data_IF_382393519917
#
_entry.id   IF_382393519917
#
_cell.length_a   1.000
_cell.length_b   1.000
_cell.length_c   1.000
_cell.angle_alpha   90.00
_cell.angle_beta   90.00
_cell.angle_gamma   90.00
#
_symmetry.space_group_name_H-M   'P 1'
#
loop_
_entity.id
_entity.type
_entity.pdbx_description
1 polymer ?
#
# COMPACT_ATOMS: atom_id res chain seq x y z
N UNK A 1 2.07 -78.41 -45.93
CA UNK A 1 3.26 -78.30 -45.98
C UNK A 1 3.82 -76.92 -44.87
N UNK A 2 4.42 -77.46 -44.19
CA UNK A 2 5.17 -76.93 -42.80
C UNK A 2 4.76 -75.33 -42.49
N UNK A 3 4.33 -75.13 -41.04
CA UNK A 3 5.27 -75.51 -40.03
C UNK A 3 5.81 -73.47 -39.52
N UNK A 4 5.20 -72.86 -38.38
CA UNK A 4 5.74 -72.85 -37.14
C UNK A 4 5.33 -71.11 -36.70
N UNK A 5 4.98 -71.43 -35.30
CA UNK A 5 5.03 -71.32 -34.36
C UNK A 5 5.87 -69.79 -34.07
N UNK A 6 4.87 -69.92 -32.48
CA UNK A 6 5.27 -68.95 -31.81
C UNK A 6 5.16 -67.34 -31.97
N UNK A 7 3.90 -67.09 -30.75
CA UNK A 7 4.19 -66.83 -29.34
C UNK A 7 4.61 -64.93 -29.26
N UNK A 8 3.53 -64.32 -28.84
CA UNK A 8 4.13 -63.20 -27.96
C UNK A 8 3.03 -62.52 -27.17
N UNK A 9 2.88 -62.50 -26.43
CA UNK A 9 1.54 -61.92 -25.01
C UNK A 9 2.40 -60.45 -24.83
N UNK A 10 1.75 -59.55 -25.08
CA UNK A 10 1.73 -58.13 -24.36
C UNK A 10 -0.26 -57.94 -24.47
N UNK A 11 -0.11 -57.88 -22.98
CA UNK A 11 -1.26 -57.38 -22.33
C UNK A 11 -0.67 -55.63 -22.18
N UNK A 12 -1.77 -54.86 -22.67
CA UNK A 12 -1.26 -53.77 -22.81
C UNK A 12 -2.64 -53.10 -22.01
N UNK A 13 -2.26 -52.97 -20.97
CA UNK A 13 -2.86 -52.29 -19.52
C UNK A 13 -4.23 -51.10 -20.08
N UNK A 14 -5.21 -50.94 -20.41
CA UNK A 14 -6.11 -49.79 -20.34
C UNK A 14 -6.05 -48.86 -18.96
N UNK A 15 -5.15 -47.71 -19.04
CA UNK A 15 -4.87 -46.85 -17.83
C UNK A 15 -5.95 -46.27 -18.01
N UNK A 16 -7.13 -46.42 -17.00
CA UNK A 16 -8.69 -45.58 -17.07
C UNK A 16 -8.08 -44.41 -16.15
N UNK A 17 -8.29 -43.17 -16.87
CA UNK A 17 -7.39 -41.69 -16.14
C UNK A 17 -9.15 -41.42 -15.69
N UNK A 18 -9.01 -41.62 -14.53
CA UNK A 18 -10.28 -40.75 -13.67
C UNK A 18 -10.41 -39.42 -13.61
N UNK A 19 -10.64 -38.70 -14.36
CA UNK A 19 -10.59 -37.02 -14.18
C UNK A 19 -11.86 -36.81 -12.60
N UNK A 20 -10.66 -36.49 -11.67
CA UNK A 20 -11.93 -35.99 -10.44
C UNK A 20 -11.82 -34.65 -10.80
N UNK A 21 -13.11 -34.37 -11.12
CA UNK A 21 -13.46 -32.90 -10.99
C UNK A 21 -14.02 -32.72 -10.06
N UNK A 22 -12.73 -31.84 -8.99
CA UNK A 22 -13.08 -30.90 -7.71
C UNK A 22 -13.81 -29.79 -7.93
N UNK A 23 -15.41 -30.32 -8.04
CA UNK A 23 -15.98 -28.63 -7.47
C UNK A 23 -15.53 -27.86 -6.07
N UNK A 24 -14.71 -26.83 -6.34
CA UNK A 24 -14.50 -25.98 -5.33
C UNK A 24 -15.97 -25.15 -5.02
N UNK A 25 -16.12 -25.48 -4.12
CA UNK A 25 -17.15 -24.58 -3.01
C UNK A 25 -16.35 -23.34 -2.93
N UNK A 26 -16.71 -22.45 -3.12
CA UNK A 26 -16.28 -21.16 -3.06
C UNK A 26 -17.01 -20.83 -1.56
N UNK A 27 -16.36 -20.86 -0.39
CA UNK A 27 -17.11 -20.48 0.93
C UNK A 27 -15.87 -19.54 1.12
N UNK A 28 -16.96 -18.36 0.81
CA UNK A 28 -16.22 -17.04 2.03
C UNK A 28 -15.94 -17.84 2.88
N UNK A 29 -15.17 -18.20 3.43
CA UNK A 29 -13.72 -18.21 4.46
C UNK A 29 -13.10 -16.76 4.75
N UNK A 30 -12.73 -16.46 5.66
CA UNK A 30 -12.10 -15.26 6.34
C UNK A 30 -10.35 -16.50 5.99
N UNK A 31 -9.40 -15.83 4.94
CA UNK A 31 -8.13 -16.40 4.75
C UNK A 31 -7.85 -15.86 5.98
N UNK A 32 -7.35 -16.80 6.85
CA UNK A 32 -6.25 -16.19 7.98
C UNK A 32 -5.06 -16.52 6.75
N UNK A 33 -4.14 -15.21 6.67
CA UNK A 33 -3.27 -14.98 5.90
C UNK A 33 -2.23 -15.58 6.91
N UNK A 34 -1.76 -16.83 5.87
CA UNK A 34 -0.82 -17.61 6.48
C UNK A 34 0.73 -16.91 6.37
N UNK A 35 1.29 -16.90 7.22
CA UNK A 35 2.48 -15.77 7.51
C UNK A 35 3.70 -16.89 7.26
N UNK A 36 4.20 -16.60 6.27
CA UNK A 36 5.62 -16.45 4.84
C UNK A 36 6.94 -17.36 5.84
N UNK A 37 7.26 -17.95 5.82
CA UNK A 37 8.48 -17.90 6.68
C UNK A 37 9.63 -18.03 6.72
N UNK A 38 9.80 -17.82 5.57
CA UNK A 38 10.39 -16.60 4.41
C UNK A 38 10.35 -15.18 4.41
N UNK A 39 9.47 -14.68 4.93
CA UNK A 39 9.01 -13.33 4.39
C UNK A 39 10.12 -12.49 5.41
N UNK A 40 9.90 -11.28 4.87
CA UNK A 40 10.77 -10.18 5.47
C UNK A 40 10.38 -8.68 5.72
N UNK A 41 10.71 -8.13 6.49
CA UNK A 41 10.42 -6.84 6.63
C UNK A 41 10.97 -5.97 5.29
N UNK A 42 10.30 -5.17 4.90
CA UNK A 42 10.39 -4.01 3.99
C UNK A 42 9.92 -2.81 4.56
N UNK A 43 11.14 -1.82 4.34
CA UNK A 43 11.21 -0.12 4.94
C UNK A 43 11.61 -0.90 6.41
N UNK A 44 11.57 0.89 7.07
CA UNK A 44 11.96 0.79 8.45
C UNK A 44 10.38 1.60 9.57
N UNK A 45 9.36 0.91 9.53
CA UNK A 45 8.41 1.20 10.10
C UNK A 45 8.82 2.00 11.48
N UNK A 46 9.67 1.20 12.81
CA UNK A 46 10.48 1.79 13.57
C UNK A 46 10.93 3.16 13.69
N UNK A 47 11.71 3.56 13.01
CA UNK A 47 12.19 4.80 12.74
C UNK A 47 11.17 6.17 11.90
N UNK A 48 10.40 5.28 10.77
CA UNK A 48 9.96 6.36 10.58
C UNK A 48 8.43 6.68 11.61
N UNK A 49 7.91 5.86 12.81
CA UNK A 49 7.00 6.58 13.82
C UNK A 49 7.55 7.63 14.50
N UNK A 50 9.08 8.05 14.75
CA UNK A 50 8.97 9.19 15.27
C UNK A 50 8.19 10.59 14.21
N UNK A 51 7.73 9.96 13.05
CA UNK A 51 7.67 11.94 12.71
C UNK A 51 5.92 11.18 12.31
N UNK A 52 5.21 10.16 12.81
CA UNK A 52 4.16 10.71 12.43
C UNK A 52 2.75 11.62 13.50
N UNK A 53 2.38 12.07 13.27
CA UNK A 53 1.14 13.23 13.77
C UNK A 53 0.25 12.73 13.53
N UNK A 54 -0.86 12.95 14.65
CA UNK A 54 -2.30 13.55 14.26
C UNK A 54 -2.84 14.13 13.54
N UNK A 55 -3.39 14.43 12.90
CA UNK A 55 -4.23 15.57 12.03
C UNK A 55 -5.04 16.43 13.01
N UNK A 56 -5.34 17.07 12.86
CA UNK A 56 -6.78 18.51 13.00
C UNK A 56 -7.46 18.29 12.19
N UNK A 57 -7.49 18.66 11.13
CA UNK A 57 -8.73 19.22 9.67
C UNK A 57 -8.68 17.35 8.97
N UNK A 58 -9.07 18.46 7.59
CA UNK A 58 -8.85 17.42 5.96
C UNK A 58 -7.42 17.81 5.63
N UNK A 59 -6.86 17.45 6.30
CA UNK A 59 -5.31 17.86 6.27
C UNK A 59 -4.19 16.60 5.75
N UNK A 60 -5.22 14.98 6.12
CA UNK A 60 -4.35 14.01 6.00
C UNK A 60 -2.91 14.03 4.80
N UNK A 61 -3.32 14.73 3.65
CA UNK A 61 -1.82 14.78 2.85
C UNK A 61 -0.64 15.79 3.18
N UNK A 62 -1.48 16.86 3.73
CA UNK A 62 -0.34 17.60 4.00
C UNK A 62 0.48 16.79 5.65
N UNK A 63 0.16 16.07 6.29
CA UNK A 63 0.50 15.35 7.43
C UNK A 63 1.38 14.16 6.85
N UNK A 64 0.88 13.39 5.50
CA UNK A 64 1.73 12.52 5.01
C UNK A 64 3.04 13.30 4.37
N UNK A 65 2.99 14.42 3.79
CA UNK A 65 4.23 15.45 3.50
C UNK A 65 5.09 15.47 4.47
N UNK A 66 4.56 15.99 5.97
CA UNK A 66 5.27 16.56 6.76
C UNK A 66 6.12 15.50 7.36
N UNK A 67 5.49 14.20 7.76
CA UNK A 67 5.79 12.55 7.72
C UNK A 67 7.38 12.42 6.69
N UNK A 68 6.64 12.06 5.75
CA UNK A 68 7.66 12.37 4.53
C UNK A 68 9.41 12.91 4.61
N UNK A 69 9.20 14.56 4.95
CA UNK A 69 9.77 15.45 4.96
C UNK A 69 10.54 15.33 6.38
N UNK A 70 10.18 14.78 7.32
CA UNK A 70 10.82 14.26 8.84
C UNK A 70 11.87 13.18 8.51
N UNK A 71 11.28 12.35 7.92
CA UNK A 71 11.57 10.90 7.84
C UNK A 71 13.13 10.81 6.62
N UNK A 72 13.20 12.13 5.77
CA UNK A 72 14.32 12.55 4.86
C UNK A 72 15.20 13.07 5.44
N UNK A 73 14.53 13.96 6.11
CA UNK A 73 15.51 15.41 6.66
C UNK A 73 16.31 15.35 8.07
N UNK A 74 15.55 14.38 8.77
CA UNK A 74 15.13 14.30 10.23
C UNK A 74 14.91 15.44 10.82
N UNK A 75 13.92 16.62 10.26
CA UNK A 75 13.36 17.51 10.38
C UNK A 75 11.70 17.36 9.99
N UNK A 76 10.66 17.29 10.96
CA UNK A 76 9.66 17.45 10.76
C UNK A 76 9.08 18.54 10.59
N UNK A 77 8.54 19.08 9.43
CA UNK A 77 7.59 20.40 9.48
C UNK A 77 6.61 20.66 10.83
N UNK A 78 6.35 21.94 11.13
CA UNK A 78 5.32 21.68 12.15
C UNK A 78 3.95 21.72 11.45
N UNK A 79 2.65 21.01 12.10
CA UNK A 79 1.29 21.09 10.96
C UNK A 79 0.93 22.34 10.54
N UNK A 80 1.48 23.76 11.41
CA UNK A 80 0.74 25.38 11.03
C UNK A 80 1.97 25.65 9.96
N UNK A 81 3.15 24.70 10.00
CA UNK A 81 4.16 25.03 8.62
C UNK A 81 3.87 24.54 7.45
N UNK A 82 3.59 23.48 7.28
CA UNK A 82 3.12 22.79 6.10
C UNK A 82 2.00 23.13 5.63
N UNK A 83 0.91 23.50 6.46
CA UNK A 83 -0.85 24.42 5.84
C UNK A 83 -0.19 25.23 5.21
N UNK A 84 0.55 26.06 6.02
CA UNK A 84 0.63 27.44 5.68
C UNK A 84 2.00 27.71 4.15
N UNK A 85 2.77 26.56 4.37
CA UNK A 85 2.79 26.55 2.63
C UNK A 85 2.38 25.70 1.84
N UNK A 86 1.10 25.37 2.15
CA UNK A 86 0.11 24.86 0.97
C UNK A 86 -0.69 25.65 0.46
N UNK A 87 -1.03 26.42 1.34
CA UNK A 87 -2.14 27.62 1.49
C UNK A 87 -1.18 29.03 0.60
N UNK A 88 -0.02 28.84 0.70
CA UNK A 88 0.76 29.71 -0.37
C UNK A 88 1.54 29.36 -1.67
N UNK A 89 1.19 28.03 -1.97
CA UNK A 89 1.14 27.40 -2.92
C UNK A 89 0.34 27.09 -3.48
N UNK A 90 0.47 27.80 -5.37
CA UNK A 90 -0.42 27.54 -6.39
C UNK A 90 -0.68 25.51 -6.52
N UNK A 91 -1.56 24.98 -6.65
CA UNK A 91 -2.25 23.92 -7.36
C UNK A 91 -2.02 23.42 -8.52
N UNK A 92 -1.30 22.54 -9.13
CA UNK A 92 -1.09 22.29 -10.35
C UNK A 92 -2.37 21.48 -10.67
N UNK A 93 -3.12 20.69 -9.89
CA UNK A 93 -4.46 20.38 -10.28
C UNK A 93 -5.40 20.52 -10.20
N UNK A 94 -5.92 22.35 -9.22
CA UNK A 94 -7.11 22.55 -10.07
C UNK A 94 -6.61 24.12 -9.82
N UNK A 95 -7.86 25.16 -9.96
CA UNK A 95 -7.79 26.41 -9.52
C UNK A 95 -7.25 26.86 -8.09
N UNK A 96 -6.54 28.03 -7.45
CA UNK A 96 -6.31 28.06 -6.52
C UNK A 96 -5.17 27.68 -5.79
N UNK A 97 -5.12 27.73 -4.18
CA UNK A 97 -3.89 27.19 -3.55
C UNK A 97 -4.11 25.54 -3.32
N UNK A 98 -2.90 24.97 -3.42
CA UNK A 98 -2.98 23.46 -2.98
C UNK A 98 -3.78 23.16 -1.63
N UNK A 99 -4.07 24.11 -0.20
CA UNK A 99 -4.90 23.68 0.57
C UNK A 99 -5.83 24.66 0.77
N UNK A 100 -6.95 24.11 0.55
CA UNK A 100 -7.97 25.28 1.09
C UNK A 100 -9.20 24.86 2.02
N UNK A 101 -8.12 24.01 3.06
CA UNK A 101 -9.11 23.51 4.19
C UNK A 101 -9.72 22.44 4.12
N UNK A 102 -10.33 21.59 2.68
CA UNK A 102 -10.63 20.41 2.04
C UNK A 102 -10.46 19.43 1.98
N UNK A 103 -8.93 19.46 1.78
CA UNK A 103 -8.44 17.86 1.49
C UNK A 103 -6.89 18.65 0.39
N UNK A 104 -6.36 17.85 -0.16
CA UNK A 104 -5.25 17.91 -1.21
C UNK A 104 -5.75 17.12 -2.69
N UNK A 105 -5.29 17.49 -3.65
CA UNK A 105 -5.15 16.09 -4.71
C UNK A 105 -3.63 15.77 -4.75
N UNK A 106 -3.55 14.45 -5.02
CA UNK A 106 -2.29 13.52 -4.77
C UNK A 106 -1.26 14.29 -5.62
N UNK A 107 -1.45 15.14 -6.84
CA UNK A 107 -0.79 16.09 -7.54
C UNK A 107 -0.03 16.92 -7.28
N UNK A 108 -0.36 17.83 -6.07
CA UNK A 108 -0.43 18.87 -5.32
C UNK A 108 0.16 18.08 -4.13
N UNK A 109 0.72 17.06 -3.59
CA UNK A 109 1.55 16.66 -2.52
C UNK A 109 3.22 16.50 -3.10
N UNK A 110 2.97 15.77 -4.78
CA UNK A 110 4.61 16.15 -5.43
C UNK A 110 5.07 17.37 -5.26
N UNK A 111 3.73 18.48 -5.95
CA UNK A 111 4.40 19.99 -5.77
C UNK A 111 4.83 20.18 -4.51
N UNK A 112 4.08 19.96 -3.37
CA UNK A 112 4.33 20.45 -1.94
C UNK A 112 5.78 19.64 -1.41
N UNK A 113 5.98 18.49 -1.69
CA UNK A 113 7.45 17.54 -1.37
C UNK A 113 8.16 18.20 -2.44
N UNK A 114 8.11 18.87 -3.26
CA UNK A 114 9.25 20.06 -4.13
C UNK A 114 9.46 21.16 -3.19
N UNK A 115 8.46 21.44 -2.83
CA UNK A 115 8.64 23.24 -2.45
C UNK A 115 9.63 22.66 -0.90
N UNK A 116 9.96 21.41 0.05
CA UNK A 116 11.15 21.30 0.65
C UNK A 116 12.31 20.34 0.16
N UNK A 117 12.62 20.25 -1.25
CA UNK A 117 13.50 19.88 -1.91
C UNK A 117 13.53 18.59 -2.41
N UNK A 118 12.45 17.85 -1.76
CA UNK A 118 12.09 16.23 -2.08
C UNK A 118 11.72 16.49 -3.44
N UNK A 119 12.15 15.38 -4.59
CA UNK A 119 12.12 14.85 -5.93
C UNK A 119 10.84 13.83 -5.53
N UNK A 120 9.70 13.46 -6.41
CA UNK A 120 8.80 12.65 -6.10
C UNK A 120 7.74 12.30 -7.43
N UNK A 121 7.41 11.13 -7.55
CA UNK A 121 6.54 10.60 -9.16
C UNK A 121 5.55 10.14 -8.45
N UNK A 122 4.17 10.51 -9.27
CA UNK A 122 3.19 10.20 -8.95
C UNK A 122 2.76 8.62 -9.80
N UNK A 123 2.66 7.83 -9.30
CA UNK A 123 2.12 6.59 -10.22
C UNK A 123 1.00 6.06 -9.95
N UNK A 124 0.31 4.96 -10.42
CA UNK A 124 -0.66 4.21 -10.40
C UNK A 124 -0.92 3.23 -11.13
N UNK A 125 -1.97 2.35 -10.64
CA UNK A 125 -1.69 0.66 -11.12
C UNK A 125 -0.70 -0.11 -10.51
N UNK A 126 -0.06 0.21 -9.45
CA UNK A 126 1.20 -0.26 -8.82
C UNK A 126 0.83 -1.91 -8.55
N UNK A 127 1.84 -2.69 -7.90
CA UNK A 127 1.29 -3.72 -7.28
C UNK A 127 2.25 -4.05 -5.72
N UNK A 128 2.10 -4.67 -5.09
CA UNK A 128 2.13 -5.40 -3.39
C UNK A 128 4.12 -5.01 -3.92
N UNK A 129 4.49 -5.94 -4.97
CA UNK A 129 6.18 -6.18 -5.09
C UNK A 129 7.16 -4.90 -5.82
N UNK A 130 6.01 -4.20 -6.62
CA UNK A 130 6.48 -2.69 -6.60
C UNK A 130 6.74 -1.84 -5.36
N UNK A 131 5.71 -1.76 -4.46
CA UNK A 131 5.94 -1.16 -3.21
C UNK A 131 6.80 -1.51 -2.50
N UNK A 132 7.11 -2.91 -2.54
CA UNK A 132 7.93 -3.69 -1.37
C UNK A 132 9.82 -2.89 -1.58
N UNK A 133 9.47 -2.91 -3.60
CA UNK A 133 10.94 -2.86 -3.82
C UNK A 133 11.30 -1.16 -3.64
N UNK A 134 10.45 -0.52 -3.28
CA UNK A 134 10.56 1.26 -3.20
C UNK A 134 11.10 1.20 -1.80
N UNK A 135 10.15 0.57 -0.88
CA UNK A 135 10.63 0.70 0.17
C UNK A 135 11.65 -0.42 0.89
N UNK A 136 12.49 -0.93 -0.04
CA UNK A 136 13.63 -1.77 0.45
C UNK A 136 14.57 -0.98 -0.21
N UNK A 137 14.40 0.17 -1.31
CA UNK A 137 15.49 1.22 -2.03
C UNK A 137 15.28 2.01 -0.99
N UNK A 138 14.76 2.03 0.41
CA UNK A 138 14.55 3.66 1.42
C UNK A 138 14.05 4.67 0.66
N UNK A 139 13.22 4.43 -0.49
CA UNK A 139 12.31 5.32 -0.85
C UNK A 139 11.25 5.43 0.26
N UNK A 140 10.48 7.12 0.37
CA UNK A 140 9.49 7.02 1.37
C UNK A 140 8.58 7.06 0.31
N UNK A 141 6.90 6.68 0.90
CA UNK A 141 5.89 6.03 -0.06
C UNK A 141 4.75 6.81 0.30
N UNK A 142 4.00 7.57 -0.29
CA UNK A 142 2.52 8.00 0.57
C UNK A 142 1.59 7.34 -0.55
N UNK A 143 0.90 6.96 -0.16
CA UNK A 143 -0.30 6.17 -0.56
C UNK A 143 -1.51 6.47 -0.77
N UNK A 144 -2.65 6.87 -2.00
CA UNK A 144 -4.05 6.77 -1.82
C UNK A 144 -4.84 5.90 -0.98
N UNK A 145 -5.28 5.96 -0.32
CA UNK A 145 -6.57 4.65 0.23
C UNK A 145 -7.92 5.03 0.77
N UNK A 146 -8.62 4.10 0.65
CA UNK A 146 -10.19 4.47 1.42
C UNK A 146 -9.88 3.92 2.79
N UNK A 147 -10.01 5.38 3.57
CA UNK A 147 -10.39 5.54 5.41
C UNK A 147 -11.34 4.60 5.36
N UNK A 148 -12.63 4.81 5.34
CA UNK A 148 -13.65 3.71 6.04
C UNK A 148 -13.31 2.53 5.70
N UNK A 149 -12.68 1.77 4.84
CA UNK A 149 -11.72 0.40 4.90
C UNK A 149 -10.74 0.15 6.09
N UNK A 150 -9.45 0.85 5.94
CA UNK A 150 -8.49 1.09 6.84
C UNK A 150 -9.26 0.89 8.34
N UNK A 151 -10.04 1.64 8.59
CA UNK A 151 -10.46 2.05 10.02
C UNK A 151 -11.36 1.47 10.70
N UNK A 152 -12.42 0.57 9.51
CA UNK A 152 -13.53 -0.43 9.85
C UNK A 152 -12.93 -1.83 9.66
N UNK A 153 -11.52 -2.28 9.88
CA UNK A 153 -10.81 -3.03 9.94
C UNK A 153 -11.09 -4.24 10.96
N UNK A 154 -11.27 -5.67 10.63
CA UNK A 154 -12.04 -6.20 9.57
C UNK A 154 -13.60 -6.43 9.53
N UNK A 155 -14.06 -6.20 7.93
CA UNK A 155 -13.61 -5.73 6.84
C UNK A 155 -14.27 -4.47 7.00
N UNK A 156 -14.15 -3.41 6.24
CA UNK A 156 -14.57 -1.66 5.54
C UNK A 156 -16.22 -2.29 5.07
N UNK A 157 -16.76 -1.50 6.01
CA UNK A 157 -18.58 -1.72 4.92
C UNK A 157 -18.88 -0.87 4.80
N UNK A 158 -17.57 0.90 4.68
CA UNK A 158 -18.44 1.74 4.61
C UNK A 158 -18.75 2.07 3.22
N UNK A 159 -20.05 3.48 3.71
CA UNK A 159 -20.68 3.90 2.08
C UNK A 159 -19.18 4.35 1.03
N UNK A 160 -18.20 4.55 1.17
CA UNK A 160 -17.29 5.25 0.67
C UNK A 160 -16.34 4.69 -0.28
N UNK A 161 -16.63 4.60 -1.80
CA UNK A 161 -15.90 3.90 -2.94
C UNK A 161 -14.57 4.34 -3.29
N UNK A 162 -14.39 5.63 -2.79
CA UNK A 162 -13.28 5.98 -3.39
C UNK A 162 -12.17 6.19 -2.80
N UNK A 163 -10.58 6.35 -2.94
CA UNK A 163 -9.93 6.79 -2.13
C UNK A 163 -10.36 7.76 -1.59
N UNK A 164 -10.18 8.47 -0.51
CA UNK A 164 -10.37 9.83 0.34
C UNK A 164 -9.16 10.07 1.47
N UNK A 165 -8.18 9.29 1.37
CA UNK A 165 -7.18 9.51 2.24
C UNK A 165 -6.17 9.01 2.17
N UNK A 166 -4.54 10.07 2.31
CA UNK A 166 -3.57 9.74 2.59
C UNK A 166 -3.10 9.04 3.33
N UNK A 167 -2.28 8.34 3.72
CA UNK A 167 -1.56 7.40 4.35
C UNK A 167 0.21 7.69 4.16
N UNK A 168 1.18 7.53 5.28
CA UNK A 168 3.05 7.09 4.68
C UNK A 168 2.88 5.60 4.98
N UNK A 169 3.15 4.75 3.75
CA UNK A 169 3.48 3.48 3.62
C UNK A 169 5.20 3.06 4.06
N UNK A 170 5.24 2.80 5.85
CA UNK A 170 6.29 2.63 6.34
C UNK A 170 6.94 1.33 6.49
N UNK A 171 6.18 0.42 6.24
CA UNK A 171 6.97 -1.53 5.91
C UNK A 171 5.83 -2.24 5.52
N UNK A 172 6.33 -2.74 4.83
CA UNK A 172 5.40 -4.26 4.65
C UNK A 172 6.24 -5.68 5.33
N UNK A 173 5.47 -6.22 5.77
CA UNK A 173 6.12 -7.03 6.61
C UNK A 173 5.47 -8.67 6.39
N UNK A 174 6.12 -8.86 5.18
CA UNK A 174 5.00 -10.40 4.42
C UNK A 174 5.44 -11.69 5.17
N UNK A 175 6.35 -11.66 6.60
CA UNK A 175 5.76 -12.85 7.33
C UNK A 175 4.41 -12.98 8.33
N UNK A 176 4.48 -11.59 8.74
CA UNK A 176 3.10 -11.33 8.99
C UNK A 176 2.06 -11.30 8.74
N UNK A 177 2.07 -10.84 7.18
CA UNK A 177 0.97 -10.40 6.38
C UNK A 177 0.38 -8.88 6.74
N UNK A 178 1.18 -8.13 7.21
CA UNK A 178 0.61 -6.66 7.18
C UNK A 178 1.69 -5.93 6.63
N UNK A 179 0.84 -4.52 6.40
CA UNK A 179 1.56 -3.55 5.75
C UNK A 179 1.42 -2.41 6.95
N UNK A 180 2.55 -1.35 7.17
CA UNK A 180 2.98 -0.39 8.45
C UNK A 180 2.20 0.95 7.93
N UNK A 181 1.48 1.60 8.58
CA UNK A 181 1.31 2.79 8.36
C UNK A 181 1.67 3.86 9.28
N UNK A 182 1.98 5.06 9.04
CA UNK A 182 1.78 6.11 9.34
C UNK A 182 0.43 6.55 9.04
N UNK A 183 -0.34 6.88 9.64
CA UNK A 183 -1.97 7.16 9.56
C UNK A 183 -1.97 8.37 10.46
N UNK A 184 -2.08 9.10 10.02
CA UNK A 184 -2.65 10.71 10.52
C UNK A 184 -3.91 10.82 11.00
N UNK A 185 -4.99 10.36 10.50
CA UNK A 185 -6.56 10.50 10.52
C UNK A 185 -6.92 9.49 11.55
N UNK A 186 -6.36 8.62 12.54
CA UNK A 186 -6.73 7.61 13.85
C UNK A 186 -5.53 8.50 15.08
N UNK A 187 -6.01 8.69 15.90
CA UNK A 187 -5.08 8.59 17.24
C UNK A 187 -3.92 7.78 17.78
N UNK A 188 -4.67 6.30 16.63
CA UNK A 188 -3.56 5.32 17.03
C UNK A 188 -2.72 4.93 15.85
N UNK A 189 -2.81 6.22 14.68
CA UNK A 189 -2.08 5.54 13.72
C UNK A 189 -0.67 5.75 13.62
N UNK A 190 -0.10 5.83 14.41
CA UNK A 190 1.18 5.57 14.84
C UNK A 190 1.54 4.34 14.34
N UNK A 191 2.45 3.93 13.04
CA UNK A 191 2.96 2.32 13.09
C UNK A 191 1.65 1.68 13.05
N UNK A 192 0.92 2.04 12.83
CA UNK A 192 -0.83 1.32 12.35
C UNK A 192 -0.64 0.22 11.59
N UNK A 193 -0.82 -1.33 12.13
CA UNK A 193 -0.76 -2.61 11.34
C UNK A 193 -1.49 -2.85 10.62
N UNK A 194 -1.93 -2.78 9.04
CA UNK A 194 -3.21 -3.03 8.99
C UNK A 194 -3.37 -4.46 8.15
N UNK A 195 -3.75 -5.62 8.07
CA UNK A 195 -3.47 -6.91 7.12
C UNK A 195 -3.52 -6.31 5.58
N UNK A 196 -2.20 -7.24 5.18
CA UNK A 196 -1.91 -7.05 3.62
C UNK A 196 -3.19 -7.09 2.61
N UNK A 197 -4.08 -7.97 2.90
CA UNK A 197 -5.55 -7.85 2.02
C UNK A 197 -6.63 -6.92 2.52
N UNK A 198 -6.35 -6.14 3.64
CA UNK A 198 -7.32 -4.81 3.63
C UNK A 198 -6.42 -3.95 3.12
N UNK A 199 -5.21 -3.40 3.03
CA UNK A 199 -4.66 -2.45 2.68
C UNK A 199 -4.78 -2.50 1.28
N UNK A 200 -4.45 -3.43 0.73
CA UNK A 200 -4.76 -3.87 -0.83
C UNK A 200 -6.34 -3.56 -1.33
N UNK A 201 -7.45 -3.68 -0.85
CA UNK A 201 -8.87 -3.61 -0.98
C UNK A 201 -9.15 -2.03 -0.85
N UNK A 202 -8.47 -0.85 0.29
CA UNK A 202 -8.13 -0.08 0.15
C UNK A 202 -7.76 0.70 -0.92
N UNK A 203 -6.32 0.73 -0.86
CA UNK A 203 -5.72 1.04 -2.16
C UNK A 203 -6.02 0.83 -3.18
N UNK A 204 -6.83 0.14 -3.83
CA UNK A 204 -7.07 -0.27 -4.79
C UNK A 204 -8.49 0.62 -5.14
N UNK A 205 -9.27 1.20 -4.27
CA UNK A 205 -9.86 2.34 -4.83
C UNK A 205 -9.89 3.55 -5.30
N UNK A 206 -8.50 3.83 -5.44
CA UNK A 206 -7.35 4.85 -5.95
C UNK A 206 -6.92 4.69 -7.46
N UNK A 207 -7.09 3.50 -7.39
CA UNK A 207 -6.35 2.99 -8.87
C UNK A 207 -4.48 2.52 -8.15
N UNK A 208 -4.80 1.99 -6.68
CA UNK A 208 -3.15 1.68 -6.62
C UNK A 208 -2.26 3.19 -6.39
N UNK A 209 -2.50 3.83 -6.35
CA UNK A 209 -1.85 5.12 -6.65
C UNK A 209 -0.67 5.20 -5.33
N UNK A 210 0.28 5.32 -5.73
CA UNK A 210 1.69 5.70 -4.92
C UNK A 210 2.25 7.32 -5.48
N UNK A 211 2.99 8.06 -3.94
CA UNK A 211 3.76 8.95 -4.14
C UNK A 211 4.79 8.31 -3.77
N UNK A 212 5.90 8.33 -5.25
CA UNK A 212 7.55 7.80 -4.20
C UNK A 212 8.49 8.63 -4.64
N UNK A 213 9.04 8.76 -3.56
CA UNK A 213 10.30 10.13 -3.10
C UNK A 213 11.69 9.18 -4.23
N UNK A 214 12.27 10.55 -4.89
CA UNK A 214 13.36 9.66 -5.22
C UNK A 214 14.66 9.61 -4.20
N UNK A 215 14.42 10.66 -3.58
CA UNK A 215 15.52 10.37 -2.15
C UNK A 215 15.10 9.41 -1.62
N UNK A 216 16.10 8.83 -1.33
CA UNK A 216 16.30 7.75 0.01
C UNK A 216 16.54 7.97 1.55
N UNK A 217 16.22 7.89 2.49
CA UNK A 217 16.29 7.60 3.56
C UNK A 217 16.74 6.15 4.68
N UNK A 218 17.57 6.30 5.55
CA UNK A 218 17.96 5.30 6.11
C UNK A 218 17.03 4.69 7.20
#
# INVERSE_FOLDING_TARGET
MFTGILDANRTAGLATLIVAASIALAGVGNAIAKADPNGQMYGNPEAAAAYWRYQHQEDCGLMAVADVVGQLTGREPSQAGVELRGVFTKSEAHRGDIYLFDGTSPEDLVVLLGKYGIQSQLTTGNTMEALEQDLAGGHKVIAAVNAETIWNYPPGKGERTNADHAVVVTGVDTRADVVHLNDSGTPTGRDEQIPMATFNQAWATGNDLLIVTQQTGN
#
